data_IF_718240931880
#
_entry.id   IF_718240931880
#
_cell.length_a   1.000
_cell.length_b   1.000
_cell.length_c   1.000
_cell.angle_alpha   90.00
_cell.angle_beta   90.00
_cell.angle_gamma   90.00
#
_symmetry.space_group_name_H-M   'P 1'
#
loop_
_entity.id
_entity.type
_entity.pdbx_description
1 polymer ?
#
# COMPACT_ATOMS: atom_id res chain seq x y z
N UNK A 1 10.80 32.99 -6.58
CA UNK A 1 10.88 31.68 -7.68
C UNK A 1 10.32 29.97 -6.46
N UNK A 2 9.06 29.83 -7.15
CA UNK A 2 9.04 28.52 -6.49
C UNK A 2 9.86 27.58 -6.93
N UNK A 3 10.65 26.61 -6.02
CA UNK A 3 11.19 25.50 -6.78
C UNK A 3 10.45 24.56 -7.50
N UNK A 4 11.08 24.08 -9.06
CA UNK A 4 10.37 23.36 -9.83
C UNK A 4 10.50 22.19 -9.00
N UNK A 5 9.51 21.62 -8.43
CA UNK A 5 9.62 20.59 -7.95
C UNK A 5 8.58 19.36 -8.62
N UNK A 6 9.30 18.24 -9.35
CA UNK A 6 8.64 17.32 -9.90
C UNK A 6 7.17 16.47 -9.38
N UNK A 7 6.40 16.83 -9.70
CA UNK A 7 4.60 16.04 -9.18
C UNK A 7 5.23 14.51 -8.93
N UNK A 8 5.58 13.72 -7.75
CA UNK A 8 5.56 12.19 -7.60
C UNK A 8 5.37 11.46 -8.18
N UNK A 9 3.98 11.55 -7.78
CA UNK A 9 2.67 10.96 -8.13
C UNK A 9 2.56 10.68 -9.99
N UNK A 10 2.66 11.52 -10.26
CA UNK A 10 2.59 11.78 -11.98
C UNK A 10 3.92 11.42 -12.92
N UNK A 11 4.64 12.57 -12.20
CA UNK A 11 6.31 11.72 -12.32
C UNK A 11 6.69 10.15 -12.59
N UNK A 12 6.51 9.93 -11.55
CA UNK A 12 7.32 8.11 -11.19
C UNK A 12 6.45 7.35 -11.07
N UNK A 13 5.17 7.89 -10.86
CA UNK A 13 3.86 6.79 -10.67
C UNK A 13 3.13 6.61 -11.99
N UNK A 14 3.14 7.28 -12.41
CA UNK A 14 2.23 7.18 -13.62
C UNK A 14 2.78 7.43 -14.89
N UNK A 15 3.53 8.43 -15.49
CA UNK A 15 3.92 8.58 -16.68
C UNK A 15 5.43 8.06 -17.04
N UNK A 16 6.06 8.20 -15.91
CA UNK A 16 8.10 8.05 -16.35
C UNK A 16 8.29 6.68 -15.34
N UNK A 17 7.37 6.27 -14.98
CA UNK A 17 8.04 5.25 -13.61
C UNK A 17 8.79 5.48 -12.87
N UNK A 18 9.03 4.86 -11.64
CA UNK A 18 9.82 4.85 -11.15
C UNK A 18 9.42 4.66 -9.40
N UNK A 19 9.74 3.33 -8.47
CA UNK A 19 9.40 3.31 -7.47
C UNK A 19 8.97 2.03 -7.38
N UNK A 20 8.39 1.13 -8.48
CA UNK A 20 7.92 -0.08 -8.67
C UNK A 20 6.71 -0.18 -7.72
N UNK A 21 5.79 0.87 -7.74
CA UNK A 21 4.84 1.37 -6.60
C UNK A 21 3.58 0.53 -6.96
N UNK A 22 2.69 0.03 -5.80
CA UNK A 22 1.22 -0.19 -5.92
C UNK A 22 0.86 -0.34 -4.68
N UNK A 23 -0.86 -0.92 -4.69
CA UNK A 23 -1.36 -1.02 -3.39
C UNK A 23 -1.42 -2.35 -3.68
N UNK A 24 -1.01 -3.22 -2.26
CA UNK A 24 -1.21 -4.51 -1.86
C UNK A 24 -2.59 -4.96 -2.21
N UNK A 25 -3.17 -6.46 -2.08
CA UNK A 25 -4.43 -6.73 -2.14
C UNK A 25 -5.14 -6.63 -1.02
N UNK A 26 -4.38 -6.65 0.16
CA UNK A 26 -4.68 -6.41 1.79
C UNK A 26 -5.60 -5.11 1.95
N UNK A 27 -4.88 -3.95 0.76
CA UNK A 27 -5.13 -2.40 1.09
C UNK A 27 -6.01 -2.41 0.29
N UNK A 28 -6.59 -3.06 -0.62
CA UNK A 28 -7.86 -3.26 -1.66
C UNK A 28 -8.68 -3.55 -0.56
N UNK A 29 -9.16 -4.64 0.14
CA UNK A 29 -9.37 -5.25 0.51
C UNK A 29 -10.47 -4.63 1.88
N UNK A 30 -9.30 -3.88 2.52
CA UNK A 30 -10.02 -2.75 3.50
C UNK A 30 -10.98 -1.92 3.38
N UNK A 31 -11.18 -1.55 1.80
CA UNK A 31 -12.14 -0.72 1.43
C UNK A 31 -13.52 -0.97 1.90
N UNK A 32 -14.73 -0.98 2.45
CA UNK A 32 -15.59 -1.18 3.18
C UNK A 32 -16.37 -1.62 1.58
N UNK A 33 -17.80 -2.07 1.25
CA UNK A 33 -19.22 -0.92 0.77
C UNK A 33 -19.20 -0.29 1.07
N UNK A 34 -19.91 0.60 -0.33
CA UNK A 34 -20.45 2.02 -0.11
C UNK A 34 -21.77 2.34 1.66
N UNK A 35 -22.32 1.02 1.48
CA UNK A 35 -23.21 1.34 2.76
C UNK A 35 -22.31 0.31 3.95
N UNK A 36 -20.88 0.86 4.09
CA UNK A 36 -20.35 0.63 5.75
C UNK A 36 -19.98 -0.99 5.45
N UNK A 37 -20.79 -2.03 4.74
CA UNK A 37 -20.46 -3.70 5.20
C UNK A 37 -19.07 -4.16 4.84
N UNK A 38 -18.81 -5.08 5.18
CA UNK A 38 -17.32 -5.47 5.15
C UNK A 38 -17.31 -6.42 3.65
N UNK A 39 -16.65 -6.67 2.60
CA UNK A 39 -16.76 -7.28 1.74
C UNK A 39 -17.36 -8.74 1.73
N UNK A 40 -16.60 -9.39 3.23
CA UNK A 40 -17.01 -10.64 3.22
C UNK A 40 -18.50 -11.38 4.12
N UNK A 41 -18.88 -9.93 4.10
CA UNK A 41 -20.42 -9.82 4.86
C UNK A 41 -21.69 -9.58 3.43
N UNK A 42 -20.88 -9.23 2.71
CA UNK A 42 -21.36 -8.19 1.57
C UNK A 42 -22.29 -9.32 0.93
N UNK A 43 -23.53 -9.72 0.11
CA UNK A 43 -24.05 -10.23 -1.14
C UNK A 43 -23.81 -9.72 -1.93
N UNK A 44 -23.25 -8.20 -2.56
CA UNK A 44 -23.48 -7.27 -3.33
C UNK A 44 -21.84 -7.06 -3.59
N UNK A 45 -21.04 -7.97 -2.84
CA UNK A 45 -19.57 -8.10 -3.37
C UNK A 45 -19.09 -9.08 -4.90
N UNK A 46 -18.90 -8.43 -5.68
CA UNK A 46 -18.78 -9.20 -7.02
C UNK A 46 -17.65 -9.73 -7.14
N UNK A 47 -16.40 -10.04 -5.81
CA UNK A 47 -15.35 -10.53 -5.84
C UNK A 47 -14.34 -9.79 -6.71
N UNK A 48 -12.97 -10.31 -6.79
CA UNK A 48 -11.86 -9.99 -7.40
C UNK A 48 -11.46 -10.44 -8.88
N UNK A 49 -12.25 -10.86 -9.30
CA UNK A 49 -11.84 -11.39 -11.34
C UNK A 49 -11.22 -10.66 -12.04
N UNK A 50 -12.07 -9.22 -11.54
CA UNK A 50 -11.95 -7.80 -13.05
C UNK A 50 -11.79 -6.43 -12.18
N UNK A 51 -11.30 -6.28 -12.13
CA UNK A 51 -11.06 -4.69 -11.43
C UNK A 51 -12.06 -3.72 -11.66
N UNK A 52 -13.10 -4.37 -12.24
CA UNK A 52 -14.66 -3.82 -12.26
C UNK A 52 -15.61 -4.54 -11.24
N UNK A 53 -14.92 -5.55 -10.73
CA UNK A 53 -15.79 -6.51 -10.05
C UNK A 53 -15.07 -5.70 -8.71
N UNK A 54 -13.82 -5.77 -8.46
CA UNK A 54 -12.97 -5.22 -7.41
C UNK A 54 -14.08 -3.84 -7.00
N UNK A 55 -14.23 -3.03 -8.02
CA UNK A 55 -14.61 -1.49 -8.08
C UNK A 55 -16.44 -1.57 -7.38
N UNK A 56 -17.25 -2.47 -8.14
CA UNK A 56 -18.43 -2.49 -7.46
C UNK A 56 -19.40 -2.45 -6.42
N UNK A 57 -19.77 -1.27 -6.29
CA UNK A 57 -20.62 -1.19 -4.81
C UNK A 57 -19.75 -0.73 -3.74
N UNK A 58 -18.41 -0.39 -3.83
CA UNK A 58 -17.26 0.10 -2.73
C UNK A 58 -17.65 1.06 -2.43
N UNK A 59 -16.55 1.59 -1.20
CA UNK A 59 -16.13 2.74 -0.83
C UNK A 59 -15.70 3.89 -1.45
N UNK A 60 -16.17 4.74 -2.05
CA UNK A 60 -15.67 5.71 -3.36
C UNK A 60 -14.26 5.74 -2.56
N UNK A 61 -13.78 6.02 -1.98
CA UNK A 61 -12.72 6.71 -1.64
C UNK A 61 -11.61 5.20 -2.57
N UNK A 62 -11.96 3.89 -2.50
CA UNK A 62 -11.11 3.27 -3.74
C UNK A 62 -10.91 3.44 -4.74
N UNK A 63 -12.13 4.00 -5.36
CA UNK A 63 -11.81 4.79 -6.38
C UNK A 63 -11.27 5.95 -6.91
N UNK A 64 -10.79 6.72 -5.70
CA UNK A 64 -10.24 8.42 -5.52
C UNK A 64 -8.39 7.51 -5.46
N UNK A 65 -8.20 6.64 -4.76
CA UNK A 65 -6.85 5.80 -4.29
C UNK A 65 -6.33 4.79 -5.61
N UNK A 66 -6.84 4.13 -6.27
CA UNK A 66 -6.93 2.98 -7.30
C UNK A 66 -7.62 3.47 -8.14
N UNK A 67 -6.34 3.03 -9.83
CA UNK A 67 -6.37 3.55 -10.89
C UNK A 67 -7.93 2.03 -11.55
N UNK A 68 -8.95 2.72 -11.82
CA UNK A 68 -9.38 1.44 -12.56
C UNK A 68 -9.39 1.83 -14.02
N UNK A 69 -9.58 0.75 -14.80
CA UNK A 69 -9.77 0.66 -16.28
C UNK A 69 -10.88 1.91 -16.61
N UNK A 70 -10.79 3.08 -17.71
CA UNK A 70 -11.50 3.78 -17.52
C UNK A 70 -11.12 5.16 -17.29
N UNK A 71 -10.70 5.10 -15.92
CA UNK A 71 -10.21 6.62 -15.51
C UNK A 71 -9.18 7.15 -16.47
N UNK A 72 -9.82 8.44 -16.25
CA UNK A 72 -8.53 9.52 -17.09
C UNK A 72 -7.58 9.67 -16.58
N UNK A 73 -6.28 9.33 -17.43
CA UNK A 73 -5.09 9.46 -16.78
C UNK A 73 -4.22 10.84 -17.40
N UNK A 74 -4.33 10.96 -18.71
CA UNK A 74 -4.00 12.25 -19.16
C UNK A 74 -4.58 12.76 -20.41
N UNK A 75 -5.06 14.37 -20.56
CA UNK A 75 -5.61 14.99 -21.14
C UNK A 75 -4.58 15.07 -22.95
N UNK A 76 -3.33 14.70 -22.27
CA UNK A 76 -2.12 14.57 -23.30
C UNK A 76 -2.65 13.45 -24.58
N UNK A 77 -2.81 14.44 -26.21
CA UNK A 77 -2.73 13.20 -27.22
C UNK A 77 -1.69 13.11 -27.50
N UNK A 78 -0.64 13.24 -26.75
CA UNK A 78 0.93 12.54 -27.50
C UNK A 78 1.10 11.59 -27.07
N UNK A 79 0.54 11.58 -25.50
CA UNK A 79 1.37 10.47 -24.85
C UNK A 79 0.81 8.92 -25.16
N UNK A 80 1.71 8.05 -25.37
CA UNK A 80 1.18 6.79 -26.07
C UNK A 80 2.01 5.89 -24.90
N UNK A 81 1.80 4.98 -24.05
CA UNK A 81 1.72 4.45 -22.61
C UNK A 81 1.11 3.33 -22.92
N UNK A 82 2.05 1.75 -22.96
CA UNK A 82 1.04 0.61 -22.52
C UNK A 82 -0.43 0.31 -21.73
N UNK A 83 -0.41 1.45 -20.86
CA UNK A 83 -1.45 1.32 -19.37
C UNK A 83 -2.57 2.68 -20.39
N UNK A 84 -1.89 3.32 -21.12
CA UNK A 84 -3.59 3.96 -21.68
C UNK A 84 -4.02 4.05 -22.73
N UNK A 85 -5.09 3.63 -23.31
CA UNK A 85 -5.68 3.92 -24.50
C UNK A 85 -5.39 5.16 -25.20
N UNK A 86 -6.29 5.58 -26.16
CA UNK A 86 -6.08 6.36 -27.59
C UNK A 86 -6.10 7.76 -27.00
N UNK A 87 -7.23 7.88 -26.54
CA UNK A 87 -8.30 8.90 -25.79
C UNK A 87 -7.10 9.14 -24.60
N UNK A 88 -6.57 8.62 -23.97
CA UNK A 88 -5.67 8.86 -22.45
C UNK A 88 -6.16 8.31 -21.42
N UNK A 89 -7.48 7.01 -21.41
CA UNK A 89 -7.80 6.56 -20.35
C UNK A 89 -6.94 5.45 -19.73
N UNK A 90 -6.89 5.50 -18.74
CA UNK A 90 -6.23 4.16 -18.32
C UNK A 90 -7.03 2.76 -18.80
N UNK A 91 -6.31 1.64 -18.87
CA UNK A 91 -6.37 0.68 -19.52
C UNK A 91 -6.20 -0.47 -18.27
N UNK A 92 -4.81 -0.77 -18.05
CA UNK A 92 -4.42 -1.95 -17.12
C UNK A 92 -3.27 -1.02 -16.58
N UNK A 93 -2.49 -2.18 -15.27
CA UNK A 93 -1.68 -1.89 -14.59
C UNK A 93 -0.46 -2.86 -15.56
N UNK A 94 0.85 -1.14 -15.46
CA UNK A 94 1.90 -1.97 -16.06
C UNK A 94 2.67 -3.09 -15.33
N UNK A 95 2.36 -3.89 -15.58
CA UNK A 95 2.92 -5.17 -14.18
C UNK A 95 4.25 -5.85 -15.21
N UNK A 96 4.15 -5.79 -16.59
CA UNK A 96 4.97 -6.24 -17.52
C UNK A 96 6.02 -5.32 -18.16
N UNK A 97 5.96 -3.97 -17.45
CA UNK A 97 6.97 -2.91 -18.15
C UNK A 97 8.26 -3.17 -17.61
N UNK A 98 9.45 -2.33 -18.16
CA UNK A 98 10.65 -2.52 -17.81
C UNK A 98 10.54 -2.05 -16.25
N UNK A 99 11.59 -2.56 -15.38
CA UNK A 99 11.65 -2.42 -14.26
C UNK A 99 11.10 -1.07 -13.09
N UNK A 100 11.69 0.26 -13.63
CA UNK A 100 11.05 1.78 -13.72
C UNK A 100 9.62 1.97 -13.23
N UNK A 101 8.92 1.45 -14.50
CA UNK A 101 7.27 1.72 -14.62
C UNK A 101 6.29 0.91 -14.01
N UNK A 102 7.23 -0.12 -13.33
CA UNK A 102 6.76 -1.38 -12.69
C UNK A 102 5.34 -1.16 -11.75
N UNK A 103 3.76 -1.56 -12.36
CA UNK A 103 3.15 -1.95 -10.81
C UNK A 103 3.12 -3.35 -10.26
N UNK A 104 4.30 -3.48 -9.83
CA UNK A 104 3.94 -4.96 -9.17
C UNK A 104 2.83 -5.74 -8.43
N UNK A 105 1.99 -4.72 -8.08
CA UNK A 105 0.72 -5.47 -7.58
C UNK A 105 -0.13 -5.74 -8.68
N UNK A 106 -0.76 -4.89 -9.30
CA UNK A 106 -1.40 -4.78 -10.53
C UNK A 106 -2.56 -3.35 -10.11
N UNK A 107 -2.35 -3.05 -8.59
CA UNK A 107 -3.22 -1.80 -8.50
C UNK A 107 -2.68 -0.78 -8.06
N UNK A 108 -3.02 0.20 -9.18
CA UNK A 108 -1.57 1.79 -9.32
C UNK A 108 -2.66 2.66 -8.72
N UNK A 109 -1.63 3.24 -7.92
CA UNK A 109 -1.80 4.08 -7.25
C UNK A 109 -2.57 5.27 -8.00
N UNK A 110 -3.67 5.81 -7.61
CA UNK A 110 -4.63 7.48 -8.56
C UNK A 110 -4.53 8.32 -7.13
N UNK A 111 -4.14 8.51 -6.05
CA UNK A 111 -4.51 9.04 -5.20
C UNK A 111 -3.06 10.54 -5.35
N UNK A 112 -3.78 11.86 -5.50
CA UNK A 112 -2.89 12.79 -5.82
C UNK A 112 -2.54 12.70 -7.13
N UNK A 113 -2.93 11.96 -8.26
CA UNK A 113 -3.08 12.06 -9.38
C UNK A 113 -3.67 13.99 -10.43
N UNK A 114 -2.89 14.36 -11.03
CA UNK A 114 -3.31 15.46 -11.97
C UNK A 114 -3.38 14.72 -13.28
N UNK A 115 -4.30 14.85 -14.19
CA UNK A 115 -4.83 14.78 -16.01
C UNK A 115 -4.19 16.13 -16.23
N UNK A 116 -3.71 17.01 -15.79
CA UNK A 116 -3.26 17.98 -16.39
C UNK A 116 -1.72 17.43 -16.73
N UNK A 117 -1.52 17.80 -18.63
CA UNK A 117 0.05 17.72 -18.64
C UNK A 117 1.05 18.64 -18.70
N UNK A 118 0.50 19.50 -17.75
CA UNK A 118 1.75 20.46 -17.70
C UNK A 118 2.23 20.94 -16.39
N UNK A 119 1.77 19.44 -15.53
CA UNK A 119 1.82 18.89 -14.08
C UNK A 119 2.95 17.96 -14.55
N UNK A 120 3.37 17.32 -15.54
CA UNK A 120 4.92 16.35 -15.93
C UNK A 120 5.72 16.19 -15.16
N UNK A 121 6.78 15.33 -15.31
CA UNK A 121 8.25 15.30 -14.73
C UNK A 121 9.10 16.65 -15.09
N UNK A 122 8.95 16.88 -16.05
CA UNK A 122 9.90 17.68 -16.77
C UNK A 122 9.45 19.35 -16.59
N UNK A 123 8.25 19.54 -15.77
CA UNK A 123 7.79 20.74 -15.98
C UNK A 123 7.77 20.96 -14.10
N UNK A 124 7.66 22.43 -13.57
CA UNK A 124 7.38 22.59 -12.06
C UNK A 124 6.23 21.90 -11.75
N UNK A 125 5.98 21.30 -11.09
CA UNK A 125 4.32 21.04 -10.32
C UNK A 125 3.99 22.08 -9.46
N UNK A 126 2.65 22.88 -9.79
CA UNK A 126 2.49 23.21 -8.79
C UNK A 126 1.73 22.79 -7.29
N UNK A 127 1.48 21.52 -7.26
CA UNK A 127 0.34 20.85 -6.70
C UNK A 127 1.32 20.80 -5.19
N UNK A 128 0.85 21.08 -3.78
CA UNK A 128 1.47 20.99 -2.80
C UNK A 128 1.52 19.65 -1.89
N UNK A 129 2.64 19.71 -1.13
CA UNK A 129 3.06 18.08 -0.61
C UNK A 129 1.74 18.25 0.82
N UNK A 130 1.10 17.76 1.18
CA UNK A 130 0.12 17.67 2.32
C UNK A 130 1.56 17.31 3.77
N UNK A 131 2.12 17.52 4.75
CA UNK A 131 2.65 17.23 5.90
C UNK A 131 1.72 16.54 6.95
N UNK A 132 0.46 17.24 7.03
CA UNK A 132 -0.22 16.95 8.24
C UNK A 132 -1.40 17.55 7.71
N UNK A 133 -2.95 17.05 8.03
CA UNK A 133 -4.21 17.24 8.38
C UNK A 133 -5.20 16.77 9.17
N UNK A 134 -6.15 17.96 9.03
CA UNK A 134 -7.61 17.31 10.32
C UNK A 134 -7.69 16.18 10.58
N UNK A 135 -8.10 15.58 9.44
CA UNK A 135 -8.28 13.70 9.39
C UNK A 135 -7.27 12.71 9.91
N UNK A 136 -6.34 13.26 10.04
CA UNK A 136 -5.32 12.31 10.67
C UNK A 136 -5.42 13.08 12.36
N UNK A 137 -5.60 13.96 12.80
CA UNK A 137 -5.79 14.34 14.38
C UNK A 137 -7.00 14.15 14.77
N UNK A 138 -8.17 13.68 13.85
CA UNK A 138 -9.45 13.37 14.35
C UNK A 138 -9.13 11.83 14.53
N UNK A 139 -8.56 10.95 13.79
CA UNK A 139 -8.23 9.82 13.70
C UNK A 139 -7.24 8.96 14.64
N UNK A 140 -6.60 9.95 15.19
CA UNK A 140 -5.21 10.28 16.46
C UNK A 140 -6.43 9.64 17.90
N UNK A 141 -7.73 11.71 18.02
CA UNK A 141 -8.54 11.19 18.86
C UNK A 141 -9.03 10.14 19.10
N UNK A 142 -10.00 9.40 17.93
CA UNK A 142 -10.74 8.33 17.88
C UNK A 142 -10.44 6.89 18.14
N UNK A 143 -9.02 7.39 18.04
CA UNK A 143 -8.15 5.51 18.49
C UNK A 143 -8.04 6.04 19.95
N UNK A 144 -7.10 6.85 20.28
CA UNK A 144 -7.05 7.25 21.99
C UNK A 144 -8.30 7.09 22.53
N UNK A 145 -9.35 7.78 22.76
CA UNK A 145 -10.62 7.86 23.01
C UNK A 145 -11.38 6.30 22.95
N UNK A 146 -11.17 4.94 21.64
CA UNK A 146 -11.01 3.90 22.32
C UNK A 146 -10.60 3.32 22.99
N UNK A 147 -9.01 3.61 23.26
CA UNK A 147 -8.13 3.06 23.97
C UNK A 147 -8.73 3.21 25.19
N UNK A 148 -8.99 4.50 25.42
CA UNK A 148 -8.98 4.96 27.08
C UNK A 148 -10.43 4.35 27.72
N UNK A 149 -11.31 4.57 27.11
CA UNK A 149 -12.70 3.89 27.63
C UNK A 149 -12.80 2.41 26.81
N UNK A 150 -12.19 1.62 27.19
CA UNK A 150 -12.05 0.20 26.71
C UNK A 150 -12.91 -0.18 25.67
N UNK A 151 -13.06 0.91 24.49
CA UNK A 151 -13.48 0.30 23.02
C UNK A 151 -15.31 1.38 22.73
N UNK A 152 -15.33 1.63 23.81
CA UNK A 152 -16.49 2.80 23.76
C UNK A 152 -16.38 4.14 23.47
N UNK A 153 -16.89 4.92 22.48
CA UNK A 153 -16.74 6.18 21.55
C UNK A 153 -17.39 6.80 22.29
N UNK A 154 -16.88 8.14 22.45
CA UNK A 154 -17.32 9.88 23.02
C UNK A 154 -18.41 10.52 22.04
N UNK A 155 -18.82 11.17 22.18
CA UNK A 155 -19.42 11.99 20.71
C UNK A 155 -18.74 12.31 19.61
N UNK A 156 -17.81 13.30 20.37
CA UNK A 156 -16.36 13.80 19.64
C UNK A 156 -16.03 12.35 18.73
N UNK A 157 -16.16 11.40 19.02
CA UNK A 157 -15.24 10.61 18.26
C UNK A 157 -16.08 9.95 17.18
N UNK A 158 -17.41 10.09 17.91
CA UNK A 158 -18.29 9.55 16.96
C UNK A 158 -18.71 10.63 15.45
N UNK A 159 -18.88 11.86 15.91
CA UNK A 159 -19.04 13.26 14.84
C UNK A 159 -17.94 12.65 14.13
N UNK A 160 -16.43 13.03 14.64
CA UNK A 160 -15.21 12.74 13.76
C UNK A 160 -14.95 11.87 12.79
N UNK A 161 -15.55 10.88 13.25
CA UNK A 161 -16.19 9.73 12.35
C UNK A 161 -16.71 9.61 11.04
N UNK A 162 -18.02 10.05 11.60
CA UNK A 162 -19.36 10.27 10.72
C UNK A 162 -18.91 11.81 9.64
N UNK A 163 -18.17 12.63 9.75
CA UNK A 163 -17.40 13.94 8.97
C UNK A 163 -16.39 13.08 7.93
N UNK A 164 -15.46 11.84 8.23
CA UNK A 164 -14.57 12.06 7.55
C UNK A 164 -15.74 10.35 6.32
N UNK A 165 -16.35 9.91 7.33
CA UNK A 165 -17.00 9.19 6.06
C UNK A 165 -17.81 9.64 5.00
N UNK A 166 -18.34 11.03 5.59
CA UNK A 166 -19.44 12.24 4.90
C UNK A 166 -18.78 12.55 3.53
N UNK A 167 -17.58 12.87 3.92
CA UNK A 167 -16.55 13.42 3.10
C UNK A 167 -16.40 12.39 2.04
N UNK A 168 -16.14 10.85 2.41
CA UNK A 168 -15.67 9.80 1.59
C UNK A 168 -16.71 9.82 0.90
N UNK A 169 -17.77 10.17 0.59
CA UNK A 169 -18.97 9.12 -0.31
C UNK A 169 -19.59 8.07 0.69
N UNK A 170 -19.08 7.60 1.98
CA UNK A 170 -19.57 6.52 2.53
C UNK A 170 -20.63 7.26 3.45
N UNK A 171 -21.97 6.05 3.59
CA UNK A 171 -22.93 6.31 4.33
C UNK A 171 -22.39 6.57 6.32
N UNK A 172 -22.73 7.50 6.70
CA UNK A 172 -22.00 7.82 7.74
C UNK A 172 -22.25 7.28 9.03
N UNK A 173 -23.98 7.11 8.85
CA UNK A 173 -25.11 6.50 9.61
C UNK A 173 -24.43 4.95 9.83
N UNK A 174 -23.68 4.48 9.24
CA UNK A 174 -23.47 2.94 9.02
C UNK A 174 -22.23 2.54 9.92
N UNK A 175 -21.70 3.38 10.89
CA UNK A 175 -20.69 3.41 12.09
C UNK A 175 -20.82 1.91 12.63
N UNK A 176 -21.78 2.11 13.20
CA UNK A 176 -22.22 0.80 14.19
C UNK A 176 -22.93 -0.55 13.08
N UNK A 177 -23.13 -0.25 12.34
CA UNK A 177 -23.88 -1.30 11.53
C UNK A 177 -22.35 -1.83 10.93
N UNK A 178 -20.87 -1.05 10.26
CA UNK A 178 -19.82 -2.02 9.99
C UNK A 178 -18.92 -2.27 11.58
N UNK A 179 -18.91 -1.74 12.59
CA UNK A 179 -18.50 -2.64 13.93
C UNK A 179 -19.03 -3.77 13.85
N UNK A 180 -20.17 -4.14 14.01
CA UNK A 180 -21.33 -4.96 14.20
C UNK A 180 -20.95 -6.56 13.34
N UNK A 181 -20.60 -5.88 12.17
CA UNK A 181 -20.61 -6.91 10.77
C UNK A 181 -19.01 -7.50 11.14
N UNK A 182 -18.23 -6.70 11.41
CA UNK A 182 -17.00 -6.72 11.55
C UNK A 182 -16.47 -8.47 12.23
N UNK A 183 -16.06 -9.40 11.25
CA UNK A 183 -15.57 -10.19 12.06
C UNK A 183 -13.62 -10.05 11.75
N UNK A 184 -13.35 -9.84 12.82
CA UNK A 184 -11.75 -9.45 13.24
C UNK A 184 -10.92 -10.87 12.40
N UNK A 185 -11.47 -11.90 12.90
CA UNK A 185 -10.35 -13.11 12.35
C UNK A 185 -10.67 -13.26 10.77
N UNK A 186 -11.67 -12.75 9.76
CA UNK A 186 -11.93 -12.46 8.65
C UNK A 186 -10.72 -11.41 7.82
N UNK A 187 -10.75 -10.74 8.56
CA UNK A 187 -9.97 -9.63 7.80
C UNK A 187 -8.20 -9.64 7.48
N UNK A 188 -8.23 -9.37 6.29
CA UNK A 188 -6.78 -9.65 5.97
C UNK A 188 -5.98 -8.01 5.82
N UNK A 189 -5.57 -7.81 7.24
CA UNK A 189 -5.04 -6.42 7.60
C UNK A 189 -3.71 -7.43 8.90
N UNK A 190 -2.72 -6.62 8.75
CA UNK A 190 -2.03 -6.58 10.28
C UNK A 190 -2.72 -5.98 11.44
N UNK A 191 -3.29 -4.62 10.87
CA UNK A 191 -3.97 -4.04 12.06
C UNK A 191 -5.05 -4.16 12.92
N UNK A 192 -5.46 -5.67 12.95
CA UNK A 192 -6.23 -6.47 13.58
C UNK A 192 -5.21 -6.86 15.16
N UNK A 193 -4.04 -6.62 15.32
CA UNK A 193 -3.60 -7.35 15.92
C UNK A 193 -2.47 -6.17 16.80
N UNK A 194 -2.36 -6.10 17.93
CA UNK A 194 -1.97 -5.83 19.45
C UNK A 194 -0.75 -6.51 19.98
N UNK A 195 0.50 -6.63 19.32
CA UNK A 195 1.29 -7.97 19.94
C UNK A 195 0.59 -8.98 19.06
N UNK A 196 0.31 -9.85 19.68
CA UNK A 196 -0.07 -11.57 19.66
C UNK A 196 -2.09 -11.53 19.59
N UNK A 197 -2.44 -10.44 20.01
CA UNK A 197 -3.97 -10.35 20.22
C UNK A 197 -4.28 -9.58 19.44
N UNK A 198 -5.76 -10.34 18.83
CA UNK A 198 -6.88 -9.66 17.86
C UNK A 198 -7.43 -8.56 18.82
N UNK A 199 -7.41 -7.19 18.26
CA UNK A 199 -8.11 -6.08 18.93
C UNK A 199 -9.12 -5.98 18.57
N UNK A 200 -10.65 -5.22 19.26
CA UNK A 200 -11.79 -5.43 18.96
C UNK A 200 -12.27 -4.69 17.64
N UNK A 201 -13.64 -5.48 17.54
CA UNK A 201 -13.74 -4.99 15.92
C UNK A 201 -14.11 -2.84 16.13
N UNK A 202 -14.00 -1.94 17.25
CA UNK A 202 -14.26 -1.10 17.20
C UNK A 202 -12.93 -0.52 16.94
N UNK A 203 -11.56 -0.90 17.49
CA UNK A 203 -10.33 -0.26 17.55
C UNK A 203 -10.14 -1.14 16.15
N UNK A 204 -10.18 -1.86 15.91
CA UNK A 204 -9.92 -2.33 14.32
C UNK A 204 -10.57 -1.85 13.12
N UNK A 205 -12.04 -0.69 13.20
CA UNK A 205 -12.36 0.06 12.05
C UNK A 205 -11.70 1.20 12.26
N UNK A 206 -11.80 1.86 13.49
CA UNK A 206 -10.84 3.00 13.78
C UNK A 206 -9.55 2.67 12.74
N UNK A 207 -8.56 1.29 12.74
CA UNK A 207 -7.40 1.68 12.22
C UNK A 207 -7.66 0.97 10.61
N UNK A 208 -8.59 0.70 10.41
CA UNK A 208 -9.29 0.50 9.03
C UNK A 208 -9.67 1.88 8.36
N UNK A 209 -10.29 2.77 9.28
CA UNK A 209 -10.53 4.12 8.54
C UNK A 209 -9.30 4.81 8.38
N UNK A 210 -8.29 4.65 9.32
CA UNK A 210 -6.62 5.61 9.16
C UNK A 210 -6.51 4.97 7.99
N UNK A 211 -6.33 3.64 7.75
CA UNK A 211 -5.66 2.91 6.43
C UNK A 211 -6.02 3.31 5.32
N UNK A 212 -7.18 3.62 5.17
CA UNK A 212 -8.31 3.73 4.23
C UNK A 212 -7.89 5.23 3.89
N UNK A 213 -8.09 6.30 4.65
CA UNK A 213 -8.21 7.96 4.71
C UNK A 213 -6.58 8.15 4.72
N UNK A 214 -5.79 8.10 5.22
CA UNK A 214 -4.40 8.24 5.33
C UNK A 214 -3.63 7.34 3.93
N UNK A 215 -4.20 6.83 3.02
CA UNK A 215 -3.78 6.05 2.47
C UNK A 215 -2.67 6.13 1.09
N UNK A 216 -1.23 6.40 0.98
CA UNK A 216 -0.15 6.55 0.61
C UNK A 216 0.46 8.03 0.94
N UNK A 217 0.16 8.10 2.07
CA UNK A 217 1.00 9.27 2.58
C UNK A 217 1.91 8.87 3.84
N UNK A 218 2.04 7.76 3.54
CA UNK A 218 3.40 7.43 4.59
C UNK A 218 3.84 7.05 6.12
N UNK A 219 2.43 6.65 6.61
CA UNK A 219 2.30 6.79 8.06
C UNK A 219 2.12 5.19 8.17
N UNK A 220 1.67 4.52 7.25
CA UNK A 220 1.28 2.88 7.71
C UNK A 220 2.50 2.27 8.64
N UNK A 221 3.73 2.02 7.93
CA UNK A 221 4.56 1.36 8.81
C UNK A 221 5.16 1.76 10.17
N UNK A 222 4.60 2.95 10.39
CA UNK A 222 4.68 3.28 11.64
C UNK A 222 3.53 3.09 12.52
N UNK A 223 2.37 3.08 12.07
CA UNK A 223 1.20 2.47 12.56
C UNK A 223 1.30 1.28 13.36
N UNK A 224 2.00 0.09 12.04
CA UNK A 224 2.22 -0.96 12.35
C UNK A 224 2.75 -1.42 13.79
N UNK A 225 4.05 -0.25 13.58
CA UNK A 225 4.91 -0.62 15.02
C UNK A 225 4.59 -0.07 15.94
N UNK A 226 3.92 0.82 16.42
CA UNK A 226 3.13 1.37 16.99
C UNK A 226 1.87 0.87 18.07
N UNK A 227 1.34 -0.13 16.89
CA UNK A 227 0.55 -0.92 17.20
C UNK A 227 0.67 -2.66 17.71
N UNK A 228 2.09 -2.95 17.68
CA UNK A 228 3.02 -4.03 17.37
C UNK A 228 2.20 -5.12 16.60
N UNK A 229 1.69 -4.60 15.53
CA UNK A 229 1.23 -5.76 14.33
C UNK A 229 1.73 -6.73 13.66
N UNK A 230 3.23 -6.28 13.80
CA UNK A 230 4.49 -6.64 13.11
C UNK A 230 4.77 -7.62 14.05
N UNK A 231 4.07 -8.19 15.36
CA UNK A 231 4.66 -9.50 15.48
C UNK A 231 4.06 -10.45 15.09
N UNK A 232 2.93 -10.53 14.36
CA UNK A 232 2.24 -11.50 13.71
C UNK A 232 2.71 -11.29 11.92
N UNK A 233 4.19 -11.28 11.76
CA UNK A 233 4.50 -10.97 10.22
C UNK A 233 5.04 -12.15 10.67
N UNK A 234 4.58 -13.47 9.86
CA UNK A 234 5.26 -14.66 10.05
C UNK A 234 5.67 -15.31 8.44
N UNK A 235 6.32 -14.75 7.70
CA UNK A 235 5.98 -15.84 6.06
C UNK A 235 4.99 -15.00 5.69
N UNK A 236 4.79 -13.51 5.64
CA UNK A 236 4.30 -12.86 4.71
C UNK A 236 4.72 -12.64 3.55
N UNK A 237 3.46 -13.05 2.73
CA UNK A 237 3.64 -12.63 1.36
C UNK A 237 3.21 -11.52 0.88
N UNK A 238 3.62 -10.16 0.43
CA UNK A 238 3.31 -9.20 -0.75
C UNK A 238 1.99 -9.86 -1.59
N UNK A 239 0.84 -9.77 -1.63
CA UNK A 239 -0.12 -10.21 -3.15
C UNK A 239 -0.81 -8.90 -3.55
N UNK A 240 -0.87 -9.17 -4.71
CA UNK A 240 -1.47 -7.89 -5.49
C UNK A 240 -2.70 -8.06 -5.53
N UNK A 241 -2.77 -8.03 -7.53
CA UNK A 241 -4.69 -8.23 -7.83
C UNK A 241 -4.82 -9.41 -7.75
N UNK A 242 -5.95 -9.78 -8.54
CA UNK A 242 -6.15 -11.53 -8.75
C UNK A 242 -6.13 -11.50 -10.35
N UNK A 243 -4.62 -11.90 -11.14
CA UNK A 243 -4.08 -11.81 -12.29
C UNK A 243 -4.75 -12.54 -13.24
N UNK A 244 -4.85 -14.25 -12.40
CA UNK A 244 -4.88 -15.67 -13.48
C UNK A 244 -6.78 -15.76 -13.92
N UNK A 245 -7.60 -15.15 -13.70
CA UNK A 245 -8.76 -14.65 -13.67
C UNK A 245 -9.14 -14.15 -14.72
N UNK A 246 -9.65 -13.46 -15.47
CA UNK A 246 -10.12 -12.37 -16.16
C UNK A 246 -9.54 -11.44 -16.82
N UNK A 247 -8.47 -10.38 -15.59
CA UNK A 247 -7.70 -9.72 -15.59
C UNK A 247 -6.60 -10.67 -16.96
N UNK A 248 -6.27 -11.66 -16.01
CA UNK A 248 -5.03 -12.46 -17.28
C UNK A 248 -5.47 -11.97 -19.43
N UNK A 249 -6.46 -11.96 -19.04
CA UNK A 249 -7.04 -11.63 -20.72
C UNK A 249 -6.56 -9.94 -21.23
N UNK A 250 -6.08 -9.38 -20.13
CA UNK A 250 -5.77 -8.04 -20.85
C UNK A 250 -4.28 -8.06 -21.00
N UNK A 251 -3.35 -8.88 -20.71
CA UNK A 251 -2.37 -9.24 -20.71
C UNK A 251 -2.15 -10.13 -21.54
N UNK A 252 -2.75 -11.19 -22.08
CA UNK A 252 -1.86 -12.46 -22.55
C UNK A 252 -3.11 -12.13 -24.07
N UNK A 253 -3.86 -11.33 -24.21
CA UNK A 253 -4.52 -11.44 -25.53
C UNK A 253 -3.91 -10.12 -26.34
N UNK A 254 -3.78 -9.77 -27.72
CA UNK A 254 -3.71 -8.57 -28.33
C UNK A 254 -5.21 -7.79 -28.46
N UNK A 255 -5.16 -6.50 -27.96
CA UNK A 255 -6.64 -5.34 -27.80
C UNK A 255 -6.72 -4.48 -29.08
N UNK A 256 -7.61 -5.39 -30.08
CA UNK A 256 -7.63 -4.56 -31.27
C UNK A 256 -8.74 -3.33 -31.22
N UNK A 257 -7.55 -2.27 -30.78
CA UNK A 257 -8.76 -1.08 -30.76
C UNK A 257 -7.99 0.03 -29.55
N UNK A 258 -7.19 -0.24 -28.60
CA UNK A 258 -6.43 0.04 -27.90
C UNK A 258 -4.99 0.64 -29.07
N UNK A 259 -3.88 1.94 -28.19
CA UNK A 259 -3.50 2.24 -28.72
C UNK A 259 -2.39 2.08 -29.91
N UNK A 260 -3.12 1.36 -30.92
CA UNK A 260 -2.08 1.03 -32.09
C UNK A 260 -0.97 0.03 -31.39
N UNK A 261 0.62 0.12 -31.80
CA UNK A 261 1.59 -1.06 -31.99
C UNK A 261 1.92 -1.36 -30.43
N UNK A 262 1.44 -0.95 -29.43
CA UNK A 262 1.57 -1.46 -28.47
C UNK A 262 1.44 -2.41 -27.33
N UNK A 263 -0.31 -2.53 -28.11
CA UNK A 263 -1.38 -3.32 -27.99
C UNK A 263 -1.75 -4.93 -29.02
N UNK A 264 -0.95 -4.95 -30.67
CA UNK A 264 -1.17 -5.01 -31.41
C UNK A 264 -0.37 -6.67 -31.23
N UNK A 265 0.82 -6.62 -29.91
CA UNK A 265 1.62 -8.08 -29.69
C UNK A 265 0.89 -8.40 -28.09
N UNK A 266 0.64 -10.06 -28.08
CA UNK A 266 0.62 -10.01 -26.51
C UNK A 266 2.02 -9.58 -26.03
N UNK A 267 1.69 -9.00 -24.74
CA UNK A 267 2.44 -8.42 -24.03
C UNK A 267 3.61 -9.92 -23.95
N UNK A 268 4.56 -9.81 -23.90
CA UNK A 268 5.81 -10.86 -23.32
C UNK A 268 5.47 -10.96 -21.67
N UNK A 269 4.58 -11.83 -21.24
CA UNK A 269 3.90 -11.84 -20.25
C UNK A 269 5.30 -12.99 -19.58
N UNK A 270 6.10 -12.78 -20.05
CA UNK A 270 7.29 -13.62 -18.99
C UNK A 270 7.21 -13.86 -17.73
N UNK A 271 6.77 -13.23 -16.64
CA UNK A 271 5.99 -13.32 -15.85
C UNK A 271 4.79 -14.57 -15.98
N UNK A 272 4.66 -15.58 -16.75
CA UNK A 272 3.57 -16.12 -16.67
C UNK A 272 4.45 -17.85 -16.86
N UNK A 273 5.69 -17.55 -16.68
CA UNK A 273 6.66 -18.49 -16.35
C UNK A 273 6.43 -19.16 -15.21
N UNK A 274 7.24 -20.30 -14.98
CA UNK A 274 7.45 -20.65 -13.57
C UNK A 274 7.98 -19.75 -12.47
N UNK A 275 7.56 -20.11 -11.28
CA UNK A 275 8.16 -19.21 -10.39
C UNK A 275 9.44 -19.62 -10.16
N UNK A 276 10.43 -18.33 -10.03
CA UNK A 276 11.88 -18.34 -9.68
C UNK A 276 12.71 -18.82 -11.14
N UNK A 277 11.79 -18.43 -12.05
CA UNK A 277 12.53 -17.63 -13.48
C UNK A 277 13.02 -16.78 -12.97
N UNK A 278 14.36 -16.54 -13.98
CA UNK A 278 15.16 -15.50 -13.68
C UNK A 278 14.70 -13.79 -14.71
N UNK A 279 13.98 -13.77 -15.64
CA UNK A 279 13.27 -13.25 -16.10
C UNK A 279 11.65 -13.00 -15.95
N UNK A 280 11.29 -13.75 -15.04
CA UNK A 280 10.01 -13.56 -14.49
C UNK A 280 9.59 -11.96 -13.87
N UNK A 281 8.56 -11.54 -13.76
CA UNK A 281 8.46 -10.54 -13.47
C UNK A 281 6.88 -10.48 -12.63
N UNK A 282 6.38 -11.37 -12.58
CA UNK A 282 5.05 -11.42 -11.84
C UNK A 282 5.13 -13.22 -11.41
N UNK A 283 4.40 -13.67 -10.50
CA UNK A 283 3.79 -14.81 -9.94
C UNK A 283 3.99 -15.75 -10.97
N UNK A 284 4.31 -17.05 -10.78
CA UNK A 284 3.96 -17.64 -11.40
C UNK A 284 2.31 -18.31 -11.15
N UNK A 285 1.48 -19.19 -12.49
CA UNK A 285 -0.21 -19.42 -11.80
C UNK A 285 0.09 -20.71 -11.04
N UNK A 286 0.91 -21.17 -10.41
CA UNK A 286 1.46 -22.41 -9.28
C UNK A 286 1.28 -21.74 -8.49
N UNK A 287 1.68 -20.41 -8.01
CA UNK A 287 1.49 -19.81 -6.91
C UNK A 287 0.30 -18.91 -6.39
N UNK A 288 -0.69 -19.36 -7.12
CA UNK A 288 -2.18 -18.87 -7.08
C UNK A 288 -2.43 -18.36 -7.79
N UNK A 289 -3.77 -17.68 -7.34
CA UNK A 289 -4.28 -16.47 -8.95
C UNK A 289 -3.86 -15.23 -8.20
N UNK A 290 -3.41 -14.72 -7.07
CA UNK A 290 -3.00 -13.57 -6.70
C UNK A 290 -0.90 -13.41 -7.31
N UNK A 291 -1.29 -12.09 -8.05
CA UNK A 291 0.37 -11.84 -8.08
C UNK A 291 1.16 -12.01 -6.51
N UNK A 292 2.36 -12.15 -6.31
CA UNK A 292 2.89 -12.48 -5.34
C UNK A 292 4.44 -11.76 -5.85
N UNK A 293 4.60 -10.53 -5.91
CA UNK A 293 5.84 -9.67 -6.58
C UNK A 293 7.17 -10.33 -6.43
N UNK A 294 7.01 -10.64 -5.25
CA UNK A 294 8.69 -11.00 -4.32
C UNK A 294 8.79 -12.40 -4.85
N UNK A 295 8.09 -13.23 -5.47
CA UNK A 295 7.62 -14.43 -5.43
C UNK A 295 8.18 -15.38 -6.95
N UNK A 296 9.09 -14.42 -6.93
CA UNK A 296 9.28 -14.40 -8.67
C UNK A 296 10.76 -14.53 -8.98
N UNK A 297 11.71 -14.42 -8.06
CA UNK A 297 12.87 -14.73 -8.56
C UNK A 297 13.80 -15.37 -6.94
N UNK A 298 14.35 -16.56 -7.12
CA UNK A 298 14.63 -17.22 -5.69
C UNK A 298 15.74 -16.64 -5.25
N UNK A 299 16.02 -15.75 -5.42
CA UNK A 299 17.28 -14.96 -4.59
C UNK A 299 16.86 -13.82 -3.91
N UNK A 300 15.29 -13.33 -4.20
CA UNK A 300 14.62 -12.25 -3.51
C UNK A 300 15.00 -12.73 -2.27
N UNK A 301 14.96 -11.54 -1.41
CA UNK A 301 14.82 -11.83 -0.21
C UNK A 301 13.64 -11.97 0.60
N UNK A 302 12.52 -11.61 0.22
CA UNK A 302 11.38 -11.81 0.31
C UNK A 302 10.55 -13.05 -0.06
N UNK A 303 11.15 -13.62 -0.75
CA UNK A 303 10.87 -14.74 -2.20
C UNK A 303 9.93 -15.96 -0.93
N UNK A 304 10.56 -16.05 0.45
CA UNK A 304 10.16 -16.89 1.06
C UNK A 304 8.92 -16.44 2.32
N UNK A 305 8.96 -14.84 1.60
CA UNK A 305 7.92 -13.95 2.99
C UNK A 305 8.59 -13.55 3.71
N UNK A 306 7.58 -12.26 4.06
CA UNK A 306 8.56 -11.31 5.26
C UNK A 306 8.49 -11.90 6.61
N UNK A 307 9.41 -11.67 7.48
CA UNK A 307 9.43 -12.02 8.97
C UNK A 307 9.88 -10.68 9.83
N UNK A 308 9.00 -10.76 10.68
CA UNK A 308 9.47 -9.67 11.74
C UNK A 308 10.30 -9.75 12.75
N UNK A 309 11.30 -9.08 13.05
CA UNK A 309 12.23 -9.21 13.85
C UNK A 309 11.92 -8.43 15.06
N UNK A 310 11.21 -8.94 16.65
CA UNK A 310 10.75 -7.62 17.57
C UNK A 310 12.10 -6.88 17.54
N UNK A 311 13.38 -6.77 17.64
CA UNK A 311 14.47 -5.71 17.96
C UNK A 311 14.43 -4.51 16.80
N UNK A 312 13.74 -5.22 15.53
CA UNK A 312 13.34 -3.88 14.81
C UNK A 312 12.31 -2.86 15.05
N UNK A 313 12.04 -2.81 16.03
CA UNK A 313 10.95 -2.16 16.77
C UNK A 313 11.81 -0.54 17.03
N UNK A 314 12.82 -0.80 17.77
CA UNK A 314 14.27 0.30 18.10
C UNK A 314 15.17 -0.13 16.70
N UNK A 315 15.68 1.36 16.38
CA UNK A 315 16.81 1.25 15.74
C UNK A 315 17.61 1.12 16.17
N UNK A 316 19.06 0.58 15.55
CA UNK A 316 19.97 0.99 16.54
C UNK A 316 20.59 2.42 16.35
N UNK A 317 20.90 2.41 17.39
CA UNK A 317 22.23 3.61 17.49
C UNK A 317 23.41 3.70 17.09
N UNK A 318 23.80 4.36 15.91
CA UNK A 318 24.77 4.24 15.09
C UNK A 318 26.09 4.59 15.59
N UNK A 319 27.00 3.33 14.95
CA UNK A 319 28.14 2.98 15.27
C UNK A 319 29.04 4.42 16.11
N UNK A 320 29.41 5.20 14.78
CA UNK A 320 30.25 6.40 15.30
C UNK A 320 29.74 6.89 16.85
N UNK A 321 28.18 6.82 17.30
CA UNK A 321 28.16 7.36 18.54
C UNK A 321 29.14 7.28 19.50
N UNK A 322 28.71 5.92 19.60
CA UNK A 322 30.20 5.16 20.76
C UNK A 322 31.15 5.09 20.86
N UNK A 323 31.83 5.35 19.41
CA UNK A 323 33.04 5.56 18.82
C UNK A 323 33.41 7.14 19.44
N UNK A 324 32.45 7.96 19.40
CA UNK A 324 32.82 9.27 20.04
C UNK A 324 32.90 9.54 21.67
N UNK A 325 32.19 8.65 21.93
CA UNK A 325 31.86 8.53 23.34
C UNK A 325 32.43 7.60 24.41
N UNK A 326 33.61 6.47 23.67
CA UNK A 326 34.26 5.88 24.42
C UNK A 326 34.95 6.96 25.91
N UNK A 327 35.57 6.46 26.80
CA UNK A 327 36.47 6.75 27.39
C UNK A 327 37.27 7.53 27.52
N UNK A 328 38.27 6.70 26.46
CA UNK A 328 39.66 6.97 25.91
C UNK A 328 39.26 7.33 24.79
N UNK A 329 39.98 8.40 24.12
CA UNK A 329 39.90 8.87 22.82
C UNK A 329 40.70 8.05 22.21
N UNK A 330 40.02 7.34 20.89
CA UNK A 330 40.85 6.50 20.14
C UNK A 330 40.41 5.09 20.49
N UNK A 331 40.00 4.39 21.65
CA UNK A 331 39.58 3.08 22.27
C UNK A 331 38.99 2.64 21.07
N UNK A 332 38.81 1.18 20.87
CA UNK A 332 38.59 0.37 20.09
C UNK A 332 37.78 -0.40 20.72
N UNK A 333 37.28 -0.40 22.26
CA UNK A 333 36.44 -0.78 23.71
C UNK A 333 35.48 0.34 23.80
N UNK A 334 34.68 0.32 22.89
CA UNK A 334 33.46 0.54 22.74
C UNK A 334 32.63 0.58 23.89
N UNK A 335 32.85 -0.43 24.65
CA UNK A 335 31.85 -1.20 26.02
C UNK A 335 32.33 -0.14 27.21
N UNK A 336 33.01 1.05 27.05
CA UNK A 336 33.50 2.02 27.67
C UNK A 336 32.58 3.31 27.36
N UNK A 337 31.79 3.34 26.53
CA UNK A 337 30.78 4.01 26.19
C UNK A 337 29.95 4.51 27.26
N UNK A 338 29.82 5.80 27.23
CA UNK A 338 28.53 6.46 28.53
C UNK A 338 27.08 6.25 27.48
N UNK A 339 26.90 5.37 26.75
CA UNK A 339 25.66 5.20 25.76
C UNK A 339 25.43 4.04 25.67
N UNK A 340 24.26 3.54 25.77
CA UNK A 340 23.56 1.95 25.52
C UNK A 340 22.98 1.70 24.17
N UNK A 341 23.15 0.35 23.40
CA UNK A 341 22.73 0.25 22.60
C UNK A 341 21.56 -0.28 22.57
N UNK A 342 20.47 -0.21 22.00
CA UNK A 342 18.81 -0.62 21.93
C UNK A 342 19.24 -2.44 22.00
N UNK A 343 17.73 -2.90 22.53
CA UNK A 343 18.30 -4.42 22.71
C UNK A 343 18.11 -5.01 21.20
N UNK A 344 18.85 -6.21 21.68
CA UNK A 344 19.08 -7.42 20.42
C UNK A 344 19.79 -6.60 19.25
N UNK A 345 20.88 -5.54 19.16
CA UNK A 345 21.65 -4.99 18.66
C UNK A 345 23.19 -4.73 18.72
N UNK A 346 24.15 -5.12 18.50
CA UNK A 346 25.14 -5.53 18.63
C UNK A 346 25.88 -3.89 18.71
N UNK A 347 27.39 -3.39 18.68
CA UNK A 347 28.21 -2.00 18.54
C UNK A 347 29.28 -2.36 17.67
N UNK A 348 28.43 -2.65 16.42
CA UNK A 348 29.32 -2.68 15.09
C UNK A 348 28.79 -2.34 13.73
N UNK A 349 29.60 -2.00 13.38
CA UNK A 349 29.40 -1.26 11.67
C UNK A 349 28.45 -2.81 10.89
N UNK A 350 27.35 -1.98 10.51
CA UNK A 350 26.76 -2.94 9.55
C UNK A 350 25.70 -4.35 10.27
N UNK A 351 25.77 -3.93 11.50
CA UNK A 351 25.45 -5.58 12.29
C UNK A 351 23.99 -5.30 11.95
N UNK A 352 23.31 -6.63 11.93
CA UNK A 352 22.02 -7.12 12.04
C UNK A 352 21.37 -7.31 13.65
N UNK A 353 20.14 -7.23 13.64
CA UNK A 353 19.81 -7.83 15.01
C UNK A 353 19.73 -8.68 15.17
N UNK A 354 19.71 -9.18 16.56
CA UNK A 354 19.80 -11.13 16.88
C UNK A 354 18.59 -11.15 16.55
N UNK A 355 18.85 -12.88 15.88
CA UNK A 355 18.00 -13.53 14.99
C UNK A 355 17.57 -13.41 14.00
N UNK A 356 18.21 -12.45 13.17
CA UNK A 356 17.88 -12.32 11.65
C UNK A 356 18.91 -13.16 11.19
#
# INVERSE_FOLDING_TARGET
MTPAVNHFVVGYIQRNGGGNSGFTRSMVESFLMQDGTPIYASSDYQGDKTYENVAHGRDPRLLDNVLIPGDLLTTSATMTEAKIDKAGYYYRAPITEISENRCPTGYSIKKGLTTDPEQGPTLPATTASVVFRAAEAYLNYMEADCELNNGNLDANSMKYWEALRTRGGIAPNTIQHTIDLTDVTKENDLARYSGENLVSSTLYNIRRERRIELAAEGLRFEDLKRWRSLDMMQNYHVQGFNLWDENYKRYATPDAGLNGSNFDAPLNVIALKESGAEDSNVSAKADGVYMMPYRVLTNNIAFNGYNWNPNKYLNPIAFDHFRLTTAEEGSSDYTTSAIYQNPGWKIETNSLPEGD
#
